data_IF_295882062636
#
_entry.id   IF_295882062636
#
_cell.length_a   1.000
_cell.length_b   1.000
_cell.length_c   1.000
_cell.angle_alpha   90.00
_cell.angle_beta   90.00
_cell.angle_gamma   90.00
#
_symmetry.space_group_name_H-M   'P 1'
#
loop_
_entity.id
_entity.type
_entity.pdbx_description
1 polymer ?
#
# COMPACT_ATOMS: atom_id res chain seq x y z
N UNK A 1 7.52 28.62 48.47
CA UNK A 1 6.88 27.22 47.30
C UNK A 1 5.33 27.25 46.74
N UNK A 2 5.29 28.50 45.84
CA UNK A 2 3.79 28.24 45.91
C UNK A 2 3.92 28.81 43.99
N UNK A 3 5.37 29.24 43.72
CA UNK A 3 5.27 29.97 42.67
C UNK A 3 6.02 29.16 41.17
N UNK A 4 6.63 28.37 41.72
CA UNK A 4 7.00 27.31 40.48
C UNK A 4 5.89 26.20 39.76
N UNK A 5 4.89 26.21 40.30
CA UNK A 5 3.68 25.76 39.99
C UNK A 5 3.23 26.15 38.56
N UNK A 6 2.57 27.50 38.83
CA UNK A 6 2.04 28.06 37.66
C UNK A 6 2.75 28.15 36.15
N UNK A 7 4.47 28.10 36.46
CA UNK A 7 5.07 28.47 35.44
C UNK A 7 5.17 27.03 34.28
N UNK A 8 4.73 25.60 34.80
CA UNK A 8 4.58 24.59 34.25
C UNK A 8 3.09 24.35 33.30
N UNK A 9 2.04 24.86 33.62
CA UNK A 9 0.89 24.91 33.32
C UNK A 9 0.76 25.77 31.91
N UNK A 10 1.72 26.98 31.88
CA UNK A 10 1.91 27.23 30.66
C UNK A 10 2.54 26.96 29.43
N UNK A 11 3.42 26.09 29.75
CA UNK A 11 4.35 25.25 28.73
C UNK A 11 3.64 24.04 28.23
N UNK A 12 2.54 23.46 28.92
CA UNK A 12 1.66 22.51 28.43
C UNK A 12 0.74 22.84 27.48
N UNK A 13 0.39 24.44 27.49
CA UNK A 13 -0.86 24.90 26.50
C UNK A 13 -0.20 25.51 25.47
N UNK A 14 0.51 25.34 24.89
CA UNK A 14 1.50 25.44 23.67
C UNK A 14 1.44 24.53 23.08
N UNK A 15 1.54 22.72 23.70
CA UNK A 15 1.26 21.73 22.59
C UNK A 15 0.72 21.67 21.86
N UNK A 16 0.04 21.73 20.69
CA UNK A 16 -1.11 21.57 19.80
C UNK A 16 -1.63 20.16 20.24
N UNK A 17 -2.64 19.95 20.21
CA UNK A 17 -3.28 18.32 20.69
C UNK A 17 -2.71 17.36 18.93
N UNK A 18 -1.68 16.71 19.31
CA UNK A 18 -1.49 15.98 18.11
C UNK A 18 -2.62 14.61 18.48
N UNK A 19 -3.54 14.44 17.00
CA UNK A 19 -4.30 13.46 17.08
C UNK A 19 -4.11 12.38 17.28
N UNK A 20 -3.82 11.72 18.49
CA UNK A 20 -3.33 10.39 18.95
C UNK A 20 -4.97 9.53 18.89
N UNK A 21 -4.96 9.01 17.85
CA UNK A 21 -6.26 8.26 17.26
C UNK A 21 -6.11 7.02 16.39
N UNK A 22 -4.53 6.55 16.46
CA UNK A 22 -4.14 5.56 15.63
C UNK A 22 -2.85 4.96 16.58
N UNK A 23 -2.52 5.24 17.47
CA UNK A 23 -1.49 4.10 18.53
C UNK A 23 -2.03 3.53 19.09
N UNK A 24 -2.23 2.20 19.09
CA UNK A 24 -2.71 1.07 20.03
C UNK A 24 -4.02 1.45 19.71
N UNK A 25 -5.15 0.20 19.49
CA UNK A 25 -6.29 -0.25 20.24
C UNK A 25 -6.05 -0.88 21.09
N UNK A 26 -6.04 0.30 22.30
CA UNK A 26 -6.57 -0.23 23.93
C UNK A 26 -6.93 -0.90 24.19
N UNK A 27 -8.34 -0.80 23.30
CA UNK A 27 -9.58 -1.40 23.36
C UNK A 27 -8.95 -3.41 23.21
N UNK A 28 -8.08 -4.02 22.92
CA UNK A 28 -8.12 -4.95 22.76
C UNK A 28 -7.08 -5.86 23.72
N UNK A 29 -6.14 -4.96 24.13
CA UNK A 29 -5.23 -5.19 25.18
C UNK A 29 -6.35 -5.39 26.63
N UNK A 30 -6.67 -4.06 26.50
CA UNK A 30 -8.52 -4.16 27.52
C UNK A 30 -9.24 -5.39 27.65
N UNK A 31 -9.31 -6.06 26.27
CA UNK A 31 -10.10 -7.45 26.23
C UNK A 31 -9.39 -8.44 26.93
N UNK A 32 -8.12 -8.65 26.97
CA UNK A 32 -7.39 -9.91 26.97
C UNK A 32 -6.83 -9.96 28.78
N UNK A 33 -7.20 -8.81 29.20
CA UNK A 33 -6.05 -8.46 30.34
C UNK A 33 -7.97 -8.33 30.68
N UNK A 34 -8.95 -8.51 30.78
CA UNK A 34 -10.01 -8.15 31.33
C UNK A 34 -11.07 -9.68 31.31
N UNK A 35 -10.53 -10.53 30.94
CA UNK A 35 -10.50 -12.09 30.35
C UNK A 35 -9.34 -12.90 31.46
N UNK A 36 -8.61 -12.14 31.97
CA UNK A 36 -7.49 -12.81 32.64
C UNK A 36 -8.09 -12.80 34.56
N UNK A 37 -8.52 -11.89 34.55
CA UNK A 37 -8.51 -10.81 35.80
C UNK A 37 -9.44 -12.28 36.47
N UNK A 38 -10.88 -13.06 36.22
CA UNK A 38 -11.65 -14.11 36.69
C UNK A 38 -11.17 -14.98 36.95
N UNK A 39 -10.17 -15.22 35.88
CA UNK A 39 -9.54 -16.45 36.01
C UNK A 39 -8.91 -17.21 37.04
N UNK A 40 -8.09 -15.93 37.25
CA UNK A 40 -6.90 -15.67 38.10
C UNK A 40 -7.61 -15.71 39.60
N UNK A 41 -8.89 -15.21 39.93
CA UNK A 41 -9.20 -15.01 41.02
C UNK A 41 -10.22 -16.70 41.34
N UNK A 42 -10.11 -17.83 40.22
CA UNK A 42 -10.97 -18.70 40.72
C UNK A 42 -9.87 -19.79 40.98
N UNK A 43 -8.60 -19.64 40.02
CA UNK A 43 -7.47 -20.71 40.92
C UNK A 43 -7.25 -20.15 41.82
N UNK A 44 -6.77 -19.22 42.81
CA UNK A 44 -6.81 -18.77 43.65
C UNK A 44 -7.48 -19.41 44.72
N UNK A 45 -8.56 -19.42 44.69
CA UNK A 45 -10.03 -20.07 45.71
C UNK A 45 -9.52 -21.54 45.71
N UNK A 46 -9.11 -22.04 44.78
CA UNK A 46 -8.48 -23.74 44.82
C UNK A 46 -7.22 -23.67 45.29
N UNK A 47 -6.29 -22.80 44.88
CA UNK A 47 -5.26 -22.67 45.75
C UNK A 47 -5.37 -22.80 47.97
N UNK A 48 -6.66 -22.16 48.24
CA UNK A 48 -6.47 -21.69 49.32
C UNK A 48 -7.29 -22.29 50.24
N UNK A 49 -7.48 -23.90 49.64
CA UNK A 49 -8.87 -24.24 50.28
C UNK A 49 -8.27 -26.12 50.41
N UNK A 50 -6.81 -26.15 50.53
CA UNK A 50 -6.12 -27.46 51.01
C UNK A 50 -5.36 -27.63 52.25
N UNK A 51 -6.04 -27.74 53.45
CA UNK A 51 -4.99 -28.16 54.70
C UNK A 51 -5.14 -29.33 54.57
N UNK A 52 -3.99 -30.48 54.38
CA UNK A 52 -3.79 -31.68 55.39
C UNK A 52 -2.10 -31.35 55.37
N UNK A 53 -1.88 -31.75 56.60
CA UNK A 53 -0.45 -31.80 56.82
C UNK A 53 0.30 -33.15 56.52
N UNK A 54 1.59 -33.21 56.12
CA UNK A 54 2.58 -34.17 56.24
C UNK A 54 4.07 -32.79 55.97
N UNK A 55 4.99 -32.98 56.92
CA UNK A 55 6.19 -32.63 57.41
C UNK A 55 7.21 -33.06 56.89
N UNK A 56 7.28 -32.24 55.50
CA UNK A 56 8.46 -32.10 54.62
C UNK A 56 8.68 -30.67 54.78
N UNK A 57 9.76 -30.30 55.79
CA UNK A 57 10.40 -28.76 56.25
C UNK A 57 10.97 -27.94 54.63
N UNK A 58 9.76 -27.55 53.86
CA UNK A 58 10.06 -26.74 53.04
C UNK A 58 10.36 -25.48 53.60
N UNK A 59 11.07 -25.02 53.30
CA UNK A 59 11.36 -23.67 53.91
C UNK A 59 11.09 -22.89 52.94
N UNK A 60 9.83 -22.36 53.75
CA UNK A 60 8.72 -20.93 53.36
C UNK A 60 9.80 -20.13 53.34
N UNK A 61 10.39 -19.56 52.05
CA UNK A 61 11.20 -18.28 51.73
C UNK A 61 10.36 -17.32 52.03
N UNK A 62 10.19 -16.47 52.93
CA UNK A 62 9.66 -15.56 53.03
C UNK A 62 9.59 -13.84 51.74
N UNK A 63 8.51 -14.08 50.64
CA UNK A 63 8.68 -13.16 49.83
C UNK A 63 8.72 -11.25 49.61
N UNK A 64 10.50 -11.02 49.79
CA UNK A 64 10.27 -9.84 50.09
C UNK A 64 9.42 -8.49 49.52
N UNK A 65 9.22 -7.74 49.55
CA UNK A 65 8.12 -6.74 49.36
C UNK A 65 9.04 -6.03 48.08
N UNK A 66 10.33 -5.60 48.48
CA UNK A 66 11.25 -5.53 47.06
C UNK A 66 11.66 -6.01 46.02
N UNK A 67 11.24 -7.39 46.00
CA UNK A 67 11.43 -8.40 44.97
C UNK A 67 10.21 -8.27 43.96
N UNK A 68 8.85 -8.25 44.51
CA UNK A 68 8.00 -8.06 43.87
C UNK A 68 8.00 -6.98 43.19
N UNK A 69 8.34 -5.75 43.90
CA UNK A 69 8.55 -4.44 43.16
C UNK A 69 9.43 -3.87 42.44
N UNK A 70 10.69 -4.90 42.39
CA UNK A 70 11.49 -4.69 41.42
C UNK A 70 11.48 -5.47 40.42
N UNK A 71 10.21 -6.78 40.07
CA UNK A 71 10.04 -7.92 39.10
C UNK A 71 9.07 -6.93 38.71
N UNK A 72 8.06 -6.24 39.05
CA UNK A 72 6.87 -5.31 38.28
C UNK A 72 7.75 -3.95 36.99
N UNK A 73 9.38 -3.51 38.43
CA UNK A 73 9.28 -2.09 37.74
C UNK A 73 9.93 -3.16 36.15
N UNK A 74 10.78 -3.91 36.61
CA UNK A 74 11.56 -4.65 35.55
C UNK A 74 10.31 -4.95 34.02
N UNK A 75 9.49 -5.95 34.61
CA UNK A 75 8.32 -6.00 33.65
C UNK A 75 8.24 -4.74 33.08
N UNK A 76 7.54 -4.01 33.11
CA UNK A 76 7.13 -2.59 33.05
C UNK A 76 8.16 -2.48 31.85
N UNK A 77 9.41 -1.86 32.18
CA UNK A 77 10.40 -0.95 31.39
C UNK A 77 10.55 -2.81 30.05
N UNK A 78 10.49 -4.19 30.11
CA UNK A 78 10.61 -4.47 29.19
C UNK A 78 9.62 -4.34 28.29
N UNK A 79 8.20 -4.53 28.72
CA UNK A 79 6.98 -4.23 28.15
C UNK A 79 6.36 -3.22 27.09
N UNK A 80 7.93 -2.49 27.69
CA UNK A 80 7.43 -0.76 27.49
C UNK A 80 8.31 -1.00 25.48
N UNK A 81 9.52 -2.30 25.96
CA UNK A 81 10.14 -2.16 24.33
C UNK A 81 10.00 -2.81 23.57
N UNK A 82 8.99 -4.22 23.72
CA UNK A 82 8.67 -5.42 23.21
C UNK A 82 7.27 -4.73 21.54
N UNK A 83 7.08 -3.77 22.26
CA UNK A 83 6.04 -3.10 21.28
C UNK A 83 6.36 -3.26 19.82
N UNK A 84 7.43 -2.45 19.78
CA UNK A 84 7.81 -1.91 17.93
C UNK A 84 8.36 -2.82 17.28
N UNK A 85 8.97 -3.76 17.24
CA UNK A 85 10.24 -4.42 16.77
C UNK A 85 8.92 -5.33 15.52
N UNK A 86 8.28 -5.55 16.39
CA UNK A 86 7.08 -6.76 15.41
C UNK A 86 6.22 -6.20 14.40
N UNK A 87 5.77 -4.94 14.54
CA UNK A 87 5.36 -3.82 13.67
C UNK A 87 5.72 -3.87 12.15
N UNK A 88 6.98 -3.88 12.55
CA UNK A 88 7.70 -3.79 11.24
C UNK A 88 8.12 -5.32 10.32
N UNK A 89 7.83 -6.19 11.18
CA UNK A 89 7.78 -8.31 10.92
C UNK A 89 6.50 -7.64 9.75
N UNK A 90 5.34 -7.79 10.81
CA UNK A 90 4.15 -7.97 9.91
C UNK A 90 4.17 -7.49 8.51
N UNK A 91 4.08 -6.19 8.62
CA UNK A 91 4.01 -5.09 7.65
C UNK A 91 5.18 -6.14 6.34
N UNK A 92 6.09 -6.40 6.66
CA UNK A 92 6.62 -6.90 5.42
C UNK A 92 6.38 -8.10 4.89
N UNK A 93 5.60 -8.88 5.73
CA UNK A 93 5.19 -10.36 5.97
C UNK A 93 3.30 -10.01 4.64
N UNK A 94 2.98 -8.80 5.16
CA UNK A 94 1.52 -8.31 4.52
C UNK A 94 2.09 -8.50 3.30
N UNK A 95 3.22 -7.44 2.76
CA UNK A 95 3.88 -7.16 1.58
C UNK A 95 4.32 -8.14 0.27
N UNK A 96 5.00 -8.87 1.60
CA UNK A 96 4.77 -10.34 1.08
C UNK A 96 3.90 -11.09 0.19
N UNK A 97 2.90 -11.16 1.12
CA UNK A 97 1.42 -11.82 0.58
C UNK A 97 0.84 -11.37 -0.81
N UNK A 98 1.06 -9.74 -0.34
CA UNK A 98 0.13 -9.08 -1.62
C UNK A 98 1.01 -9.09 -2.97
N UNK A 99 2.30 -9.82 -3.29
CA UNK A 99 3.14 -9.85 -3.97
C UNK A 99 2.88 -11.38 -4.57
N UNK A 100 2.73 -12.35 -3.68
CA UNK A 100 2.09 -13.49 -3.85
C UNK A 100 0.76 -13.10 -4.83
N UNK A 101 0.02 -12.48 -4.05
CA UNK A 101 -1.58 -12.63 -4.60
C UNK A 101 -1.56 -12.03 -6.26
N UNK A 102 -0.34 -10.85 -6.12
CA UNK A 102 -0.64 -10.17 -6.90
C UNK A 102 -0.31 -11.08 -8.44
N UNK A 103 0.80 -12.10 -8.36
CA UNK A 103 1.77 -12.85 -9.12
C UNK A 103 0.60 -14.28 -9.48
N UNK A 104 -0.47 -14.59 -8.88
CA UNK A 104 -1.43 -15.69 -9.11
C UNK A 104 -2.56 -14.77 -9.81
N UNK A 105 -2.78 -13.45 -9.70
CA UNK A 105 -3.91 -12.64 -10.35
C UNK A 105 -2.80 -12.52 -12.14
N UNK A 106 -1.49 -12.28 -12.08
CA UNK A 106 -1.07 -12.14 -13.39
C UNK A 106 -0.63 -13.77 -13.99
N UNK A 107 -1.01 -14.99 -13.58
CA UNK A 107 -0.87 -16.00 -13.77
C UNK A 107 -2.45 -16.19 -14.56
N UNK A 108 -3.61 -16.04 -13.47
CA UNK A 108 -4.54 -16.10 -14.13
C UNK A 108 -4.75 -14.94 -15.40
N UNK A 109 -4.41 -14.38 -15.59
CA UNK A 109 -4.61 -12.72 -16.83
C UNK A 109 -3.83 -13.61 -17.99
N UNK A 110 -2.66 -14.13 -17.50
CA UNK A 110 -1.95 -15.05 -18.78
C UNK A 110 -3.00 -16.24 -19.27
N UNK A 111 -3.43 -16.89 -18.28
CA UNK A 111 -4.07 -18.29 -18.75
C UNK A 111 -5.19 -17.52 -19.84
N UNK A 112 -6.12 -16.89 -19.26
CA UNK A 112 -6.97 -15.68 -19.86
C UNK A 112 -6.45 -15.33 -21.59
N UNK A 113 -5.44 -14.80 -21.42
CA UNK A 113 -5.31 -14.64 -22.66
C UNK A 113 -4.97 -15.55 -23.63
N UNK A 114 -4.38 -16.62 -23.38
CA UNK A 114 -4.15 -18.08 -23.73
C UNK A 114 -4.71 -18.72 -24.43
N UNK A 115 -6.46 -18.21 -23.69
CA UNK A 115 -7.52 -19.16 -24.28
C UNK A 115 -8.47 -18.35 -25.18
N UNK A 116 -8.46 -16.91 -24.97
CA UNK A 116 -9.14 -15.94 -25.63
C UNK A 116 -8.33 -15.18 -26.90
N UNK A 117 -7.11 -15.13 -26.41
CA UNK A 117 -6.33 -14.02 -26.96
C UNK A 117 -6.73 -12.48 -27.24
N UNK A 118 -7.45 -12.38 -25.99
CA UNK A 118 -7.59 -10.80 -25.45
C UNK A 118 -7.33 -10.84 -23.81
N UNK A 119 -6.90 -10.15 -23.25
CA UNK A 119 -7.30 -9.55 -21.80
C UNK A 119 -8.74 -9.94 -21.33
N UNK A 120 -9.02 -9.61 -19.89
CA UNK A 120 -10.19 -9.26 -19.15
C UNK A 120 -10.80 -7.82 -19.50
N UNK A 121 -11.59 -7.19 -19.49
CA UNK A 121 -12.13 -6.06 -19.33
C UNK A 121 -12.04 -5.79 -17.80
N UNK A 122 -12.23 -6.18 -17.01
CA UNK A 122 -12.63 -6.56 -15.27
C UNK A 122 -11.64 -7.68 -14.94
N UNK A 123 -11.50 -7.56 -13.47
CA UNK A 123 -10.56 -9.28 -12.99
C UNK A 123 -12.40 -10.10 -12.61
N UNK A 124 -13.65 -9.77 -12.38
CA UNK A 124 -14.75 -10.33 -12.36
C UNK A 124 -15.08 -11.07 -13.68
N UNK A 125 -14.17 -10.85 -15.10
CA UNK A 125 -14.11 -12.04 -15.86
C UNK A 125 -13.28 -13.31 -15.52
N UNK A 126 -12.18 -12.97 -14.91
CA UNK A 126 -11.46 -14.27 -14.41
C UNK A 126 -12.18 -15.20 -13.36
N UNK A 127 -13.35 -14.97 -12.63
CA UNK A 127 -13.48 -15.44 -11.56
C UNK A 127 -14.82 -16.38 -12.99
N UNK A 128 -15.41 -15.67 -13.76
CA UNK A 128 -16.49 -16.55 -14.80
C UNK A 128 -16.06 -17.52 -15.49
N UNK A 129 -14.81 -17.02 -16.03
CA UNK A 129 -13.58 -17.82 -16.66
C UNK A 129 -13.44 -19.50 -15.37
N UNK A 130 -12.69 -19.11 -14.64
CA UNK A 130 -13.15 -20.46 -13.66
C UNK A 130 -11.45 -20.53 -13.89
N UNK A 131 -10.54 -19.07 -14.39
CA UNK A 131 -9.55 -19.43 -14.25
C UNK A 131 -8.43 -18.77 -12.78
N UNK A 132 -9.53 -17.98 -12.29
CA UNK A 132 -9.35 -17.79 -11.06
C UNK A 132 -10.53 -18.17 -9.95
N UNK A 133 -10.23 -18.86 -8.97
CA UNK A 133 -11.62 -19.28 -8.27
C UNK A 133 -12.16 -18.43 -7.19
N UNK A 134 -11.22 -17.32 -6.65
CA UNK A 134 -11.75 -16.37 -6.14
C UNK A 134 -11.12 -15.09 -6.05
N UNK A 135 -11.40 -13.74 -5.62
CA UNK A 135 -10.87 -12.89 -6.20
C UNK A 135 -10.17 -12.61 -4.66
N UNK A 136 -8.80 -12.39 -4.64
CA UNK A 136 -7.89 -12.46 -3.05
C UNK A 136 -8.28 -10.57 -2.92
N UNK A 137 -8.58 -10.61 -1.51
CA UNK A 137 -8.20 -8.91 -1.32
C UNK A 137 -6.94 -8.74 -1.01
N UNK A 138 -6.71 -7.70 -0.63
CA UNK A 138 -5.16 -6.84 -0.46
C UNK A 138 -5.17 -7.15 1.14
N UNK A 139 -3.69 -7.53 1.40
CA UNK A 139 -3.57 -8.09 3.38
C UNK A 139 -4.30 -6.73 4.02
N UNK A 140 -4.72 -5.44 3.47
CA UNK A 140 -4.74 -4.72 4.59
C UNK A 140 -6.57 -4.54 3.91
N UNK A 141 -7.08 -5.33 3.59
CA UNK A 141 -8.69 -5.52 2.66
C UNK A 141 -9.11 -4.88 2.14
N UNK A 142 -8.71 -4.48 0.80
CA UNK A 142 -9.25 -3.33 -0.26
C UNK A 142 -8.89 -4.54 -1.22
N UNK A 143 -9.55 -3.70 -2.58
CA UNK A 143 -9.43 -4.33 -3.72
C UNK A 143 -8.01 -4.20 -4.72
N UNK A 144 -7.97 -5.19 -5.48
CA UNK A 144 -6.71 -4.91 -6.28
C UNK A 144 -7.44 -4.06 -7.08
N UNK A 145 -6.31 -2.44 -7.68
CA UNK A 145 -6.43 -2.62 -8.33
C UNK A 145 -5.90 -3.08 -9.96
N UNK A 146 -6.60 -3.25 -10.79
CA UNK A 146 -6.81 -4.14 -12.35
C UNK A 146 -6.74 -3.04 -13.71
N UNK A 147 -5.84 -2.42 -14.18
CA UNK A 147 -5.78 -1.40 -15.81
C UNK A 147 -5.36 -2.60 -16.91
N UNK A 148 -6.44 -2.83 -17.59
CA UNK A 148 -6.41 -3.48 -19.26
C UNK A 148 -5.13 -2.71 -19.62
N UNK A 149 -4.12 -3.32 -20.36
CA UNK A 149 -3.37 -2.67 -21.50
C UNK A 149 -4.05 -1.92 -22.61
N UNK A 150 -3.75 -0.96 -22.93
CA UNK A 150 -3.93 0.48 -24.00
C UNK A 150 -2.51 0.50 -24.80
N UNK A 151 -3.38 0.23 -26.19
CA UNK A 151 -2.76 0.37 -27.02
C UNK A 151 -3.02 2.25 -27.53
N UNK A 152 -1.71 2.90 -27.09
CA UNK A 152 -1.62 4.36 -27.17
C UNK A 152 -1.34 4.94 -28.64
N UNK A 153 -1.15 3.66 -29.72
CA UNK A 153 -1.80 4.05 -30.61
C UNK A 153 -2.73 3.99 -31.66
N UNK A 154 -3.68 3.04 -31.22
CA UNK A 154 -5.15 2.51 -31.90
C UNK A 154 -5.42 3.98 -30.74
N UNK A 155 -5.14 4.52 -29.41
CA UNK A 155 -5.82 5.84 -29.05
C UNK A 155 -5.48 6.76 -30.31
N UNK A 156 -4.40 6.98 -30.59
CA UNK A 156 -4.37 7.98 -31.81
C UNK A 156 -4.60 7.48 -33.16
N UNK A 157 -4.91 6.33 -33.49
CA UNK A 157 -5.75 6.62 -34.45
C UNK A 157 -7.39 6.52 -34.74
N UNK A 158 -7.89 6.26 -32.99
CA UNK A 158 -9.21 6.82 -33.10
C UNK A 158 -9.45 8.22 -32.74
N UNK A 159 -8.54 9.04 -32.33
CA UNK A 159 -8.26 10.74 -32.46
C UNK A 159 -8.47 11.35 -33.49
N UNK A 160 -7.53 10.53 -34.30
CA UNK A 160 -7.34 11.10 -35.77
C UNK A 160 -8.62 10.88 -36.68
N UNK A 161 -9.89 9.84 -36.55
CA UNK A 161 -10.97 9.80 -36.82
C UNK A 161 -11.73 10.60 -36.81
N UNK A 162 -12.88 10.84 -37.72
CA UNK A 162 -13.42 11.73 -38.11
C UNK A 162 -14.74 11.71 -37.10
N UNK A 163 -15.55 10.36 -36.59
CA UNK A 163 -16.00 10.30 -35.73
C UNK A 163 -15.98 8.83 -34.78
N UNK A 164 -14.95 9.23 -33.82
CA UNK A 164 -14.66 8.20 -32.61
C UNK A 164 -15.92 7.53 -31.76
N UNK A 165 -16.88 7.89 -31.45
CA UNK A 165 -17.84 7.32 -30.78
C UNK A 165 -18.71 5.97 -31.65
N UNK A 166 -18.37 5.80 -33.30
CA UNK A 166 -18.59 5.15 -34.04
C UNK A 166 -17.73 3.71 -34.13
N UNK A 167 -16.89 4.06 -33.72
CA UNK A 167 -15.66 3.03 -33.63
C UNK A 167 -15.82 1.87 -32.35
N UNK A 168 -16.16 0.52 -32.51
CA UNK A 168 -16.42 -0.62 -31.53
C UNK A 168 -15.71 -0.52 -30.73
N UNK A 169 -14.17 -0.02 -30.60
CA UNK A 169 -13.04 0.42 -29.62
C UNK A 169 -12.99 1.13 -28.79
N UNK A 170 -14.04 2.19 -29.18
CA UNK A 170 -14.06 3.49 -28.10
C UNK A 170 -14.19 3.16 -26.80
N UNK A 171 -15.83 2.03 -26.60
CA UNK A 171 -16.47 1.48 -25.54
C UNK A 171 -15.60 0.98 -24.76
N UNK A 172 -14.65 0.29 -24.50
CA UNK A 172 -13.86 -0.46 -23.63
C UNK A 172 -12.47 0.67 -23.53
N UNK A 173 -11.96 1.06 -24.38
CA UNK A 173 -11.17 2.16 -24.37
C UNK A 173 -11.54 3.50 -22.95
N UNK A 174 -12.60 3.53 -23.25
CA UNK A 174 -13.13 5.00 -22.19
C UNK A 174 -13.19 4.16 -21.13
N UNK A 175 -14.14 3.09 -20.91
CA UNK A 175 -13.96 2.52 -19.57
C UNK A 175 -12.47 2.31 -18.70
N UNK A 176 -11.87 2.36 -19.48
CA UNK A 176 -10.29 1.55 -18.96
C UNK A 176 -9.51 3.01 -18.82
N UNK A 177 -9.31 3.60 -20.00
CA UNK A 177 -9.09 5.68 -19.41
C UNK A 177 -9.71 6.15 -18.32
N UNK A 178 -10.97 5.98 -18.24
CA UNK A 178 -11.46 6.47 -16.82
C UNK A 178 -11.27 5.77 -15.41
N UNK A 179 -10.74 4.77 -15.66
CA UNK A 179 -10.48 3.94 -14.97
C UNK A 179 -8.64 4.59 -14.36
N UNK A 180 -8.18 4.24 -15.63
CA UNK A 180 -6.51 5.23 -15.17
C UNK A 180 -6.77 6.30 -14.92
N UNK A 181 -7.74 7.23 -14.63
CA UNK A 181 -7.72 8.82 -14.44
C UNK A 181 -8.26 8.42 -12.98
N UNK A 182 -9.13 7.38 -12.35
CA UNK A 182 -8.93 7.45 -11.18
C UNK A 182 -7.96 6.83 -10.36
N UNK A 183 -7.29 5.99 -10.90
CA UNK A 183 -6.11 5.26 -10.41
C UNK A 183 -5.41 6.91 -10.33
N UNK A 184 -5.11 7.19 -10.79
CA UNK A 184 -3.89 8.89 -11.30
C UNK A 184 -4.35 10.09 -10.08
N UNK A 185 -5.45 10.00 -10.18
CA UNK A 185 -5.98 10.97 -8.84
C UNK A 185 -6.35 10.36 -7.66
N UNK A 186 -6.15 9.05 -7.64
CA UNK A 186 -6.00 8.73 -6.32
C UNK A 186 -4.86 8.96 -5.51
N UNK A 187 -5.03 8.94 -4.08
CA UNK A 187 -3.73 9.11 -3.08
C UNK A 187 -2.33 8.09 -3.22
N UNK A 188 -2.78 7.56 -3.85
CA UNK A 188 -1.41 6.32 -4.36
C UNK A 188 -0.85 7.08 -5.30
N UNK A 189 -0.69 7.70 -6.47
CA UNK A 189 -0.07 8.54 -7.42
C UNK A 189 0.67 9.39 -7.16
N UNK A 190 0.58 9.75 -5.51
CA UNK A 190 2.06 10.65 -5.10
C UNK A 190 3.27 9.96 -5.15
N UNK A 191 3.53 8.39 -5.11
CA UNK A 191 4.27 7.85 -4.64
C UNK A 191 4.78 7.38 -5.69
N UNK A 192 4.20 7.44 -7.20
CA UNK A 192 4.90 6.80 -8.49
C UNK A 192 4.33 7.60 -10.06
N UNK A 193 5.80 7.61 -10.21
CA UNK A 193 5.49 8.65 -11.43
C UNK A 193 4.27 7.61 -12.50
N UNK A 194 2.92 9.25 -13.09
CA UNK A 194 2.25 8.90 -13.57
C UNK A 194 2.39 8.32 -14.95
N UNK A 195 3.68 9.16 -15.35
CA UNK A 195 3.98 8.43 -17.04
C UNK A 195 4.42 7.35 -16.63
N UNK A 196 5.14 6.53 -15.88
CA UNK A 196 5.48 4.94 -15.71
C UNK A 196 4.52 4.21 -15.74
N UNK A 197 3.26 4.57 -15.26
CA UNK A 197 2.02 3.92 -15.33
C UNK A 197 1.36 4.34 -16.71
N UNK A 198 1.69 4.71 -17.11
CA UNK A 198 0.91 5.15 -18.27
C UNK A 198 1.86 4.54 -19.38
N UNK A 199 3.11 4.33 -19.39
CA UNK A 199 3.75 3.76 -20.44
C UNK A 199 3.87 1.92 -20.23
N UNK A 200 3.64 1.89 -18.67
CA UNK A 200 3.27 -0.25 -18.59
C UNK A 200 2.54 -0.34 -18.87
N UNK A 201 1.44 0.79 -19.40
CA UNK A 201 0.05 -0.25 -20.11
C UNK A 201 0.08 -0.79 -21.49
N UNK A 202 1.23 -0.18 -21.95
CA UNK A 202 1.17 -0.62 -23.36
C UNK A 202 1.76 -2.06 -23.77
N UNK A 203 2.39 -2.26 -22.92
CA UNK A 203 3.11 -3.57 -22.78
C UNK A 203 2.57 -4.53 -22.42
N UNK A 204 1.47 -4.40 -21.57
CA UNK A 204 0.64 -5.63 -20.97
C UNK A 204 -0.27 -4.91 -19.94
N UNK A 205 -1.29 -6.25 -19.17
CA UNK A 205 -1.97 -5.68 -18.02
C UNK A 205 -1.34 -5.14 -16.52
N UNK A 206 -1.43 -4.01 -16.26
CA UNK A 206 -1.25 -3.63 -15.12
C UNK A 206 -1.68 -4.25 -14.14
N UNK A 207 -1.64 -4.35 -12.48
CA UNK A 207 -2.01 -4.57 -11.21
C UNK A 207 -1.18 -4.32 -10.03
N UNK A 208 -2.16 -3.88 -8.95
CA UNK A 208 -1.27 -3.23 -8.11
C UNK A 208 -1.97 -3.29 -6.75
N UNK A 209 -1.51 -3.41 -6.09
CA UNK A 209 -2.27 -2.98 -4.37
C UNK A 209 -1.78 -1.80 -3.96
N UNK A 210 -2.79 -1.62 -3.49
CA UNK A 210 -3.10 0.27 -2.94
C UNK A 210 -2.05 0.06 -1.62
N UNK A 211 -1.38 -1.12 -1.38
CA UNK A 211 -0.16 -1.22 -0.26
C UNK A 211 -0.73 -0.06 1.14
N UNK A 212 -0.14 -0.16 2.32
CA UNK A 212 -0.24 0.68 3.52
C UNK A 212 0.21 2.12 3.45
N UNK A 213 1.54 2.66 3.03
CA UNK A 213 1.80 3.70 2.89
C UNK A 213 2.50 4.41 1.06
N UNK A 214 2.70 2.92 0.19
CA UNK A 214 3.30 2.83 -0.89
C UNK A 214 2.31 1.46 -1.72
N UNK A 215 2.03 2.32 -2.74
CA UNK A 215 1.27 0.62 -3.59
C UNK A 215 2.57 -0.15 -3.46
N UNK A 216 1.95 -1.53 -3.55
CA UNK A 216 2.68 -2.72 -3.76
C UNK A 216 2.46 -3.08 -5.51
N UNK A 217 3.94 -2.99 -5.89
CA UNK A 217 3.99 -3.23 -7.12
C UNK A 217 5.04 -4.47 -7.40
N UNK A 218 4.57 -5.46 -8.97
CA UNK A 218 5.73 -6.29 -9.12
C UNK A 218 6.94 -5.85 -9.67
N UNK A 219 7.78 -6.23 -9.00
CA UNK A 219 9.53 -5.85 -9.77
C UNK A 219 9.73 -5.82 -11.39
N UNK A 220 8.58 -6.21 -11.91
CA UNK A 220 9.15 -5.84 -13.01
C UNK A 220 7.73 -4.70 -13.97
N UNK A 221 6.97 -4.74 -12.93
CA UNK A 221 5.90 -3.58 -13.60
C UNK A 221 5.69 -2.16 -14.41
N UNK A 222 6.83 -1.65 -13.56
CA UNK A 222 7.49 -0.33 -14.03
C UNK A 222 8.79 -0.26 -14.93
N UNK A 223 9.22 -1.44 -15.31
CA UNK A 223 10.53 -1.34 -15.79
C UNK A 223 10.45 -1.35 -17.19
N UNK A 224 10.22 0.11 -17.34
CA UNK A 224 9.64 0.74 -19.01
C UNK A 224 10.97 1.18 -19.36
N UNK A 225 11.57 1.10 -20.59
CA UNK A 225 12.35 1.47 -21.57
C UNK A 225 12.16 3.48 -21.32
N UNK A 226 13.34 3.83 -21.41
CA UNK A 226 13.49 5.62 -22.17
C UNK A 226 12.63 6.16 -23.11
N UNK A 227 13.06 5.04 -24.24
CA UNK A 227 12.31 5.25 -25.48
C UNK A 227 10.95 4.99 -25.25
N UNK A 228 10.24 4.17 -24.73
CA UNK A 228 8.88 3.71 -24.88
C UNK A 228 8.00 4.91 -24.16
N UNK A 229 8.96 5.59 -23.11
CA UNK A 229 8.15 6.55 -22.13
C UNK A 229 8.49 8.29 -23.55
N UNK A 230 9.33 8.42 -24.01
CA UNK A 230 9.14 9.28 -24.69
C UNK A 230 8.62 9.03 -25.73
N UNK A 231 7.91 7.57 -26.28
CA UNK A 231 7.24 7.31 -27.41
C UNK A 231 5.77 7.89 -27.15
N UNK A 232 5.20 7.15 -26.02
CA UNK A 232 3.94 7.14 -25.16
C UNK A 232 3.77 8.88 -25.01
N UNK A 233 4.91 9.59 -24.91
CA UNK A 233 4.67 11.26 -24.05
C UNK A 233 4.51 12.27 -25.39
N UNK A 234 4.87 11.54 -26.34
CA UNK A 234 4.50 12.18 -27.83
C UNK A 234 3.41 12.30 -28.53
N UNK A 235 3.02 10.75 -28.56
CA UNK A 235 1.47 10.47 -28.65
C UNK A 235 0.23 11.09 -27.82
N UNK A 236 0.35 10.81 -26.29
CA UNK A 236 -0.04 11.58 -25.58
C UNK A 236 -0.48 13.08 -26.30
N UNK A 237 0.53 13.65 -26.36
CA UNK A 237 0.65 15.25 -26.82
C UNK A 237 -0.56 15.26 -27.82
N UNK A 238 0.27 14.74 -28.77
CA UNK A 238 -0.80 14.39 -29.87
C UNK A 238 -1.95 14.50 -30.46
N UNK A 239 -2.46 13.16 -29.49
CA UNK A 239 -3.89 12.74 -28.77
C UNK A 239 -4.71 14.09 -28.18
N UNK A 240 -3.71 14.74 -27.06
CA UNK A 240 -4.54 15.76 -26.16
C UNK A 240 -4.96 17.19 -27.37
N UNK A 241 -3.90 17.14 -28.48
CA UNK A 241 -4.06 18.29 -30.01
C UNK A 241 -5.50 17.81 -30.63
N UNK A 242 -5.28 16.62 -30.97
CA UNK A 242 -6.48 16.31 -31.55
C UNK A 242 -7.89 16.53 -30.89
N UNK A 243 -7.78 15.78 -29.49
CA UNK A 243 -8.85 15.93 -28.47
C UNK A 243 -9.78 17.05 -28.52
N UNK A 244 -9.05 18.18 -29.02
CA UNK A 244 -10.02 19.28 -28.20
C UNK A 244 -10.87 19.79 -29.46
N UNK A 245 -10.80 19.15 -30.29
CA UNK A 245 -11.46 19.26 -31.80
C UNK A 245 -13.48 18.15 -31.33
N UNK A 246 -12.95 16.96 -30.31
CA UNK A 246 -13.82 16.41 -29.86
C UNK A 246 -14.28 16.55 -28.85
N UNK A 247 -15.40 17.01 -27.88
CA UNK A 247 -15.24 16.85 -26.83
C UNK A 247 -16.06 15.59 -26.09
N UNK A 248 -15.87 14.24 -26.22
CA UNK A 248 -16.10 13.03 -25.70
C UNK A 248 -14.84 12.06 -25.12
N UNK A 249 -13.86 12.70 -27.00
CA UNK A 249 -12.28 12.33 -26.31
C UNK A 249 -11.50 13.16 -25.63
N UNK A 250 -11.87 14.55 -25.20
CA UNK A 250 -11.44 15.37 -24.51
C UNK A 250 -11.57 15.25 -22.78
N UNK A 251 -12.98 14.86 -22.95
CA UNK A 251 -13.50 14.44 -21.33
C UNK A 251 -12.22 13.13 -20.66
N UNK A 252 -11.87 12.46 -21.72
CA UNK A 252 -10.98 10.60 -21.50
C UNK A 252 -9.66 11.18 -21.34
N UNK A 253 -9.32 11.84 -22.59
CA UNK A 253 -7.89 11.71 -23.01
C UNK A 253 -7.12 13.10 -22.04
N UNK A 254 -8.01 14.34 -21.62
CA UNK A 254 -7.28 15.50 -21.11
C UNK A 254 -7.07 15.01 -19.86
N UNK A 255 -7.81 14.71 -18.46
CA UNK A 255 -7.14 13.74 -17.72
C UNK A 255 -5.57 13.34 -17.35
N UNK A 256 -5.72 12.24 -18.02
CA UNK A 256 -4.90 11.27 -18.63
C UNK A 256 -3.57 12.52 -19.11
N UNK A 257 -3.71 12.74 -20.22
CA UNK A 257 -2.71 13.70 -20.82
C UNK A 257 -2.04 14.90 -20.04
N UNK A 258 -2.87 15.72 -18.92
CA UNK A 258 -2.69 16.31 -18.03
C UNK A 258 -2.08 15.82 -16.60
N UNK A 259 -2.00 14.14 -16.02
CA UNK A 259 -1.39 13.77 -15.20
C UNK A 259 -0.08 13.05 -15.82
N UNK A 260 -0.10 12.95 -17.25
CA UNK A 260 1.07 12.74 -17.83
C UNK A 260 2.11 13.99 -17.95
N UNK A 261 1.67 15.18 -18.04
CA UNK A 261 2.27 16.26 -18.18
C UNK A 261 2.83 16.93 -16.95
N UNK A 262 2.41 16.33 -15.46
CA UNK A 262 2.95 16.28 -14.71
C UNK A 262 4.27 15.90 -13.87
N UNK A 263 5.27 15.80 -15.04
CA UNK A 263 6.36 15.11 -15.28
C UNK A 263 7.67 15.87 -14.33
N UNK A 264 8.43 15.48 -13.75
CA UNK A 264 9.92 15.69 -13.91
C UNK A 264 10.43 15.11 -15.20
N UNK A 265 10.45 15.73 -16.08
CA UNK A 265 10.95 14.90 -17.11
C UNK A 265 12.33 14.08 -17.75
N UNK A 266 12.76 13.52 -18.11
CA UNK A 266 13.51 11.91 -18.31
C UNK A 266 14.87 12.86 -18.68
N UNK A 267 14.83 14.28 -18.19
CA UNK A 267 16.29 14.81 -17.43
C UNK A 267 16.90 14.67 -16.41
N UNK A 268 15.45 14.58 -15.56
CA UNK A 268 16.18 14.37 -14.37
C UNK A 268 16.85 13.00 -13.47
N UNK A 269 16.41 11.63 -13.74
CA UNK A 269 16.30 10.37 -13.62
C UNK A 269 18.21 10.78 -14.52
N UNK A 270 18.54 11.27 -15.63
CA UNK A 270 20.02 10.98 -16.19
C UNK A 270 20.71 11.97 -15.47
N UNK A 271 19.81 13.18 -14.98
CA UNK A 271 20.80 13.65 -14.13
C UNK A 271 21.14 13.45 -12.54
N UNK A 272 20.50 12.49 -12.25
CA UNK A 272 20.72 12.21 -10.91
C UNK A 272 21.58 10.69 -11.18
N UNK A 273 21.49 9.79 -11.10
CA UNK A 273 22.30 8.52 -12.00
C UNK A 273 23.88 9.10 -12.35
N UNK A 274 23.88 10.35 -13.39
CA UNK A 274 25.28 10.90 -13.50
C UNK A 274 25.50 12.18 -12.49
N UNK A 275 25.35 12.46 -11.32
CA UNK A 275 25.02 12.98 -10.43
C UNK A 275 25.69 12.03 -9.41
N UNK A 276 25.39 10.96 -9.23
CA UNK A 276 25.41 9.69 -8.45
C UNK A 276 27.03 9.35 -8.66
N UNK A 277 26.98 8.99 -10.30
CA UNK A 277 28.17 8.60 -10.53
C UNK A 277 29.77 9.82 -10.15
N UNK A 278 29.08 11.16 -10.62
CA UNK A 278 30.47 12.19 -10.16
C UNK A 278 30.90 12.36 -8.98
N UNK A 279 30.13 11.62 -8.28
CA UNK A 279 30.26 11.72 -6.52
C UNK A 279 30.64 10.75 -5.99
N UNK A 280 31.07 9.49 -6.35
CA UNK A 280 31.67 8.19 -6.16
C UNK A 280 33.30 8.18 -6.77
N UNK A 281 33.60 9.43 -7.63
CA UNK A 281 34.98 9.61 -7.67
C UNK A 281 36.16 10.28 -7.57
N UNK A 282 35.72 10.90 -6.51
CA UNK A 282 36.60 11.60 -5.72
C UNK A 282 36.96 11.50 -4.20
N UNK A 283 36.90 9.77 -4.38
CA UNK A 283 37.09 9.43 -2.59
C UNK A 283 38.50 8.67 -2.66
N UNK A 284 39.12 8.30 -3.95
CA UNK A 284 40.76 7.84 -3.87
C UNK A 284 41.24 8.14 -4.28
N UNK A 285 42.24 8.98 -3.48
CA UNK A 285 43.31 9.60 -4.19
C UNK A 285 44.49 9.87 -2.53
#
# INVERSE_FOLDING_TARGET
MRTSFVRLERIVAHLRPVSATNLFPVASLQKNIAKFIPRMLTLASVFLGRRSSRTLLVKVKHFSLIEVLVAISIAVMISTLSSSAYVRKIQESKESSAVLDLNAIRQALITYYFRTDSYPQSLEQLLESRDLLELPLDPWGRDYIYLPPVDWRAVLQLCQSSNPEADPRFAPLSATLKRLVSVLTSSAADTVDPMAIITALHRGPFVMSHGHAAPVLLPDALNNRPTDVQETGRILRQCRELALSHPALNEVIGPVAAAAARLPSASAASAASAAAAAAGDLGTG
#
